data_IF_573237986077
#
_entry.id   IF_573237986077
#
_cell.length_a   1.000
_cell.length_b   1.000
_cell.length_c   1.000
_cell.angle_alpha   90.00
_cell.angle_beta   90.00
_cell.angle_gamma   90.00
#
_symmetry.space_group_name_H-M   'P 1'
#
loop_
_entity.id
_entity.type
_entity.pdbx_description
1 polymer ?
#
# COMPACT_ATOMS: atom_id res chain seq x y z
N UNK A 1 -46.31 48.91 -19.19
CA UNK A 1 -46.38 48.65 -18.19
C UNK A 1 -45.81 46.99 -18.01
N UNK A 2 -44.81 46.62 -18.40
CA UNK A 2 -44.09 45.39 -18.31
C UNK A 2 -43.39 45.07 -17.37
N UNK A 3 -44.20 44.12 -16.34
CA UNK A 3 -42.84 43.60 -15.33
C UNK A 3 -42.39 42.50 -15.62
N UNK A 4 -41.02 42.79 -15.20
CA UNK A 4 -39.75 41.71 -15.08
C UNK A 4 -40.13 40.66 -13.97
N UNK A 5 -40.42 39.71 -14.35
CA UNK A 5 -39.84 38.46 -13.60
C UNK A 5 -38.61 38.09 -12.82
N UNK A 6 -38.20 38.37 -11.98
CA UNK A 6 -36.71 38.28 -11.47
C UNK A 6 -36.59 36.60 -10.84
N UNK A 7 -35.87 35.92 -12.07
CA UNK A 7 -36.16 34.31 -11.88
C UNK A 7 -34.65 34.28 -11.26
N UNK A 8 -34.76 33.96 -9.81
CA UNK A 8 -33.44 34.28 -8.67
C UNK A 8 -33.19 32.21 -8.76
N UNK A 9 -32.04 31.83 -9.46
CA UNK A 9 -31.23 31.14 -9.46
C UNK A 9 -30.10 30.70 -7.81
N UNK A 10 -31.01 29.92 -6.73
CA UNK A 10 -30.99 29.58 -5.71
C UNK A 10 -29.54 28.43 -6.29
N UNK A 11 -28.23 28.99 -6.05
CA UNK A 11 -26.85 27.67 -5.99
C UNK A 11 -26.76 27.15 -4.84
N UNK A 12 -27.18 25.92 -4.46
CA UNK A 12 -27.08 25.53 -3.60
C UNK A 12 -25.58 24.83 -3.88
N UNK A 13 -25.10 25.13 -2.60
CA UNK A 13 -23.25 25.24 -2.64
C UNK A 13 -23.51 23.66 -1.81
N UNK A 14 -23.32 22.57 -2.42
CA UNK A 14 -23.69 21.41 -1.64
C UNK A 14 -21.99 21.33 -1.40
N UNK A 15 -21.89 21.74 0.24
CA UNK A 15 -21.00 21.65 1.08
C UNK A 15 -20.54 19.89 1.02
N UNK A 16 -19.41 19.30 -0.08
CA UNK A 16 -18.70 18.43 0.26
C UNK A 16 -17.91 18.00 1.85
N UNK A 17 -18.67 17.60 2.83
CA UNK A 17 -18.17 17.41 4.00
C UNK A 17 -17.24 16.19 3.64
N UNK A 18 -16.09 16.06 3.65
CA UNK A 18 -15.04 14.93 3.35
C UNK A 18 -15.31 14.02 4.65
N UNK A 19 -15.78 12.60 4.32
CA UNK A 19 -16.19 11.60 5.32
C UNK A 19 -15.02 12.26 6.63
N UNK A 20 -15.03 11.77 7.60
CA UNK A 20 -14.27 12.13 8.89
C UNK A 20 -13.80 10.75 8.71
N UNK A 21 -12.39 10.70 8.69
CA UNK A 21 -10.84 9.47 8.55
C UNK A 21 -11.70 8.93 10.06
N UNK A 22 -11.28 7.81 10.18
CA UNK A 22 -11.75 6.68 11.50
C UNK A 22 -10.33 6.03 11.88
N UNK A 23 -9.91 6.12 12.96
CA UNK A 23 -8.92 5.57 13.37
C UNK A 23 -8.74 4.37 14.09
N UNK A 24 -8.36 3.25 13.87
CA UNK A 24 -9.10 1.97 14.18
C UNK A 24 -7.57 1.23 14.58
N UNK A 25 -7.68 1.14 16.16
CA UNK A 25 -6.51 0.46 16.51
C UNK A 25 -6.02 -0.92 15.57
N UNK A 26 -5.19 -1.56 15.76
CA UNK A 26 -5.01 -3.08 14.68
C UNK A 26 -4.87 -4.23 16.09
N UNK A 27 -4.44 -3.84 17.06
CA UNK A 27 -4.30 -4.97 18.16
C UNK A 27 -5.13 -4.19 19.35
N UNK A 28 -6.41 -4.06 19.41
CA UNK A 28 -6.75 -3.76 20.80
C UNK A 28 -6.34 -4.05 22.06
N UNK A 29 -6.24 -5.40 21.93
CA UNK A 29 -5.95 -6.30 22.92
C UNK A 29 -4.85 -6.94 23.36
N UNK A 30 -3.97 -6.17 22.58
CA UNK A 30 -2.64 -6.18 22.63
C UNK A 30 -1.19 -7.16 21.36
N UNK A 31 -0.27 -6.80 21.19
CA UNK A 31 0.27 -7.28 19.74
C UNK A 31 0.68 -8.94 20.14
N UNK A 32 0.70 -9.74 18.59
CA UNK A 32 0.86 -10.80 18.69
C UNK A 32 2.19 -11.39 19.06
N UNK A 33 3.04 -10.47 18.52
CA UNK A 33 4.86 -10.42 18.71
C UNK A 33 5.54 -9.08 18.78
N UNK A 34 5.98 -8.94 19.33
CA UNK A 34 7.25 -7.88 19.29
C UNK A 34 8.11 -7.25 18.76
N UNK A 35 9.00 -6.39 18.38
CA UNK A 35 9.96 -6.05 17.95
C UNK A 35 10.83 -5.66 18.88
N UNK A 36 11.14 -5.74 19.61
CA UNK A 36 11.39 -5.14 21.27
C UNK A 36 11.79 -4.16 21.60
N UNK A 37 11.35 -3.23 20.95
CA UNK A 37 11.19 -1.78 20.82
C UNK A 37 10.22 -1.40 22.14
N UNK A 38 10.88 -0.86 23.19
CA UNK A 38 9.99 0.28 23.75
C UNK A 38 9.86 1.66 24.21
N UNK A 39 10.56 2.41 23.07
CA UNK A 39 10.20 3.46 23.13
C UNK A 39 11.17 4.29 22.11
N UNK A 40 10.97 5.53 21.57
CA UNK A 40 11.83 5.68 20.84
C UNK A 40 12.81 6.20 21.17
N UNK A 41 13.89 5.59 19.97
CA UNK A 41 15.34 6.27 20.28
C UNK A 41 15.61 7.04 19.57
N UNK A 42 16.69 8.32 20.28
CA UNK A 42 17.11 9.39 19.08
C UNK A 42 17.99 8.60 18.27
N UNK A 43 17.74 9.33 16.67
CA UNK A 43 18.66 8.31 15.20
C UNK A 43 18.10 7.25 15.46
N UNK A 44 17.24 6.60 16.25
CA UNK A 44 16.82 5.47 16.03
C UNK A 44 15.70 5.08 14.37
N UNK A 45 14.80 3.98 14.78
CA UNK A 45 13.70 3.40 13.87
C UNK A 45 12.90 4.46 14.56
N UNK A 46 11.88 4.43 14.02
CA UNK A 46 10.25 5.17 14.67
C UNK A 46 10.04 4.06 15.45
N UNK A 47 9.53 4.76 16.73
CA UNK A 47 9.09 3.64 17.23
C UNK A 47 6.95 4.07 17.56
N UNK A 48 6.68 2.62 16.92
CA UNK A 48 5.31 2.82 16.60
C UNK A 48 4.94 1.68 18.12
N UNK A 49 4.18 2.42 18.60
CA UNK A 49 3.70 1.47 20.35
C UNK A 49 2.52 0.96 19.83
N UNK A 50 1.20 1.45 19.04
CA UNK A 50 0.17 0.80 18.88
C UNK A 50 -0.05 1.10 17.64
N UNK A 51 0.00 -0.29 16.95
CA UNK A 51 -0.13 0.04 14.96
C UNK A 51 -1.83 0.38 14.85
N UNK A 52 -1.78 1.53 13.76
CA UNK A 52 -3.45 1.88 13.45
C UNK A 52 -3.42 2.24 12.18
N UNK A 53 -4.87 1.95 12.03
CA UNK A 53 -5.10 1.67 10.88
C UNK A 53 -6.21 2.71 11.06
N UNK A 54 -6.09 4.07 9.69
CA UNK A 54 -6.94 5.02 9.12
C UNK A 54 -7.79 4.68 8.27
N UNK A 55 -8.90 4.76 8.63
CA UNK A 55 -10.17 4.38 7.44
C UNK A 55 -10.90 5.85 6.47
N UNK A 56 -10.52 5.86 5.25
CA UNK A 56 -11.10 6.85 4.95
C UNK A 56 -12.71 6.15 3.78
N UNK A 57 -13.54 6.02 4.51
CA UNK A 57 -14.90 5.47 4.09
C UNK A 57 -15.10 6.13 2.66
N UNK A 58 -15.25 5.51 1.63
CA UNK A 58 -16.25 6.57 0.29
C UNK A 58 -17.51 6.44 0.62
N UNK A 59 -17.98 7.85 0.76
CA UNK A 59 -19.34 7.87 0.34
C UNK A 59 -20.52 7.14 -0.52
N UNK A 60 -20.07 6.82 -1.94
CA UNK A 60 -20.51 6.23 -2.75
C UNK A 60 -19.74 4.51 -2.84
N UNK A 61 -19.18 4.16 -2.53
CA UNK A 61 -18.33 2.83 -2.57
C UNK A 61 -18.64 2.33 -3.37
N UNK A 62 -17.59 1.58 -4.31
CA UNK A 62 -18.22 0.98 -5.78
C UNK A 62 -17.63 -0.81 -5.25
N UNK A 63 -17.67 -0.86 -4.44
CA UNK A 63 -17.24 -2.21 -3.45
C UNK A 63 -15.83 -3.00 -3.20
N UNK A 64 -15.18 -1.31 -3.97
CA UNK A 64 -13.20 -1.98 -3.40
C UNK A 64 -12.85 -1.39 -2.52
N UNK A 65 -12.15 -1.73 -1.47
CA UNK A 65 -11.38 -0.95 -0.59
C UNK A 65 -9.44 -1.79 -0.79
N UNK A 66 -9.03 -0.31 -0.36
CA UNK A 66 -7.28 -0.63 -0.02
C UNK A 66 -6.92 -0.53 1.32
N UNK A 67 -6.33 -1.35 1.53
CA UNK A 67 -4.92 -0.82 2.97
C UNK A 67 -4.06 -0.50 1.75
N UNK A 68 -2.99 0.54 2.69
CA UNK A 68 -2.10 1.35 1.88
C UNK A 68 -0.79 0.89 3.04
N UNK A 69 0.14 0.08 3.02
CA UNK A 69 1.24 0.31 3.16
C UNK A 69 2.35 1.39 3.31
N UNK A 70 2.57 2.62 3.68
CA UNK A 70 3.60 3.53 2.97
C UNK A 70 5.04 3.00 3.59
N UNK A 71 5.98 3.60 2.76
CA UNK A 71 7.34 3.17 2.62
C UNK A 71 8.09 4.33 4.01
N UNK A 72 9.68 3.60 3.89
CA UNK A 72 10.37 4.46 4.47
C UNK A 72 11.07 3.63 5.01
N UNK A 73 11.94 2.42 3.89
CA UNK A 73 13.11 1.76 4.54
C UNK A 73 12.94 0.75 6.06
N UNK A 74 11.51 0.35 5.94
CA UNK A 74 11.66 -0.27 7.86
C UNK A 74 12.44 0.74 8.78
N UNK A 75 12.75 1.64 8.60
CA UNK A 75 13.27 2.63 9.79
C UNK A 75 12.06 3.68 9.78
N UNK A 76 11.31 4.07 8.79
CA UNK A 76 10.42 4.99 9.20
C UNK A 76 8.94 4.98 8.47
N UNK A 77 7.90 5.57 8.43
CA UNK A 77 7.07 5.98 7.58
C UNK A 77 6.24 6.96 6.85
N UNK A 78 6.79 7.20 5.19
CA UNK A 78 6.52 8.04 4.50
C UNK A 78 4.78 8.50 4.43
N UNK A 79 4.02 8.91 5.52
CA UNK A 79 2.56 8.80 6.11
C UNK A 79 1.77 9.47 5.01
N UNK A 80 2.18 10.81 4.70
CA UNK A 80 1.78 11.89 3.52
C UNK A 80 1.75 11.62 2.39
N UNK A 81 2.38 11.63 1.17
CA UNK A 81 2.14 11.24 0.21
C UNK A 81 2.91 10.05 -0.58
N UNK A 82 2.66 9.20 0.36
CA UNK A 82 2.52 7.22 0.18
C UNK A 82 1.43 7.09 0.88
N UNK A 83 0.88 7.52 1.53
CA UNK A 83 -0.78 7.35 2.35
C UNK A 83 -1.72 8.07 2.52
N UNK A 84 -1.58 9.25 3.13
CA UNK A 84 -3.14 10.06 3.69
C UNK A 84 -3.07 10.83 2.12
N UNK A 85 -2.17 11.62 1.27
CA UNK A 85 -2.38 12.39 0.22
C UNK A 85 -3.70 11.64 -0.95
N UNK A 86 -2.98 9.98 -0.54
CA UNK A 86 -3.78 9.35 -1.91
C UNK A 86 -5.86 9.38 -1.52
N UNK A 87 -5.98 9.52 -0.03
CA UNK A 87 -7.39 8.93 0.46
C UNK A 87 -8.13 9.80 -0.66
N UNK A 88 -8.12 11.04 -0.78
CA UNK A 88 -9.25 11.84 -1.41
C UNK A 88 -9.46 11.49 -3.26
N UNK A 89 -8.25 10.96 -3.49
CA UNK A 89 -8.41 10.48 -4.80
C UNK A 89 -8.91 8.89 -4.90
N UNK A 90 -9.05 8.04 -4.36
CA UNK A 90 -9.37 6.74 -4.20
C UNK A 90 -11.11 6.54 -3.91
N UNK A 91 -11.12 8.13 -2.48
CA UNK A 91 -12.67 8.42 -2.47
C UNK A 91 -13.36 9.07 -3.84
N UNK A 92 -12.58 9.73 -4.61
CA UNK A 92 -13.40 10.21 -5.85
C UNK A 92 -13.68 9.15 -6.61
N UNK A 93 -13.20 8.11 -6.54
CA UNK A 93 -13.58 6.69 -7.40
C UNK A 93 -14.01 6.03 -6.89
N UNK A 94 -14.85 6.28 -5.48
CA UNK A 94 -15.80 5.03 -4.85
C UNK A 94 -15.33 4.30 -4.27
N UNK A 95 -13.95 4.31 -3.94
CA UNK A 95 -13.39 3.05 -3.36
C UNK A 95 -12.98 3.31 -2.06
N UNK A 96 -13.08 2.56 -0.78
CA UNK A 96 -12.64 3.34 0.37
C UNK A 96 -11.25 2.75 0.53
N UNK A 97 -10.68 3.78 1.42
CA UNK A 97 -9.28 3.71 1.48
C UNK A 97 -8.89 3.96 2.86
N UNK A 98 -7.45 2.83 2.98
CA UNK A 98 -7.13 2.76 4.29
C UNK A 98 -5.45 2.93 4.53
N UNK A 99 -4.85 3.73 5.85
CA UNK A 99 -3.55 4.06 5.47
C UNK A 99 -3.22 3.01 6.86
N UNK A 100 -1.98 2.35 6.82
CA UNK A 100 -1.77 1.38 8.03
C UNK A 100 -0.47 1.65 8.49
N UNK A 101 -0.45 2.67 9.74
CA UNK A 101 0.81 2.53 10.03
C UNK A 101 1.33 1.86 11.24
N UNK A 102 1.89 0.49 10.08
CA UNK A 102 2.74 -0.40 10.86
C UNK A 102 4.21 -0.26 11.96
N UNK A 103 3.89 -1.26 12.40
CA UNK A 103 5.44 -1.63 13.78
C UNK A 103 6.90 -1.64 12.77
N UNK A 104 7.72 -1.11 13.10
CA UNK A 104 8.82 -1.55 12.27
C UNK A 104 9.71 -2.60 12.87
N UNK A 105 10.23 -3.37 12.00
CA UNK A 105 11.06 -5.13 12.16
C UNK A 105 11.86 -4.72 13.12
N UNK A 106 12.93 -3.87 13.06
CA UNK A 106 14.01 -3.67 14.40
C UNK A 106 14.05 -5.80 14.16
N UNK A 107 14.33 -6.16 12.81
CA UNK A 107 14.83 -7.28 12.24
C UNK A 107 13.83 -8.24 12.78
N UNK A 108 12.74 -8.25 13.52
CA UNK A 108 11.69 -9.19 13.75
C UNK A 108 10.86 -8.90 12.53
N UNK A 109 11.22 -9.92 11.24
CA UNK A 109 10.71 -9.83 9.79
C UNK A 109 9.12 -9.82 10.05
N UNK A 110 8.15 -10.54 10.99
CA UNK A 110 6.91 -11.15 11.39
C UNK A 110 6.19 -9.73 11.72
N UNK A 111 6.64 -8.97 12.42
CA UNK A 111 6.02 -7.78 12.62
C UNK A 111 5.21 -7.33 11.98
N UNK A 112 5.84 -6.38 10.83
CA UNK A 112 4.85 -5.75 9.60
C UNK A 112 3.82 -6.63 9.16
N UNK A 113 4.43 -7.90 9.05
CA UNK A 113 2.98 -8.67 8.12
C UNK A 113 2.60 -9.04 8.92
N UNK A 114 2.41 -9.12 10.34
CA UNK A 114 0.66 -9.86 10.94
C UNK A 114 -0.01 -8.37 10.98
N UNK A 115 1.10 -6.89 11.22
CA UNK A 115 0.15 -6.25 11.29
C UNK A 115 -0.70 -5.46 9.98
N UNK A 116 -0.33 -6.15 8.90
CA UNK A 116 -1.04 -5.79 7.59
C UNK A 116 -1.68 -6.77 6.98
N UNK A 117 -1.58 -8.23 7.76
CA UNK A 117 -2.50 -9.03 7.37
C UNK A 117 -4.00 -8.26 8.44
N UNK A 118 -3.46 -8.25 9.79
CA UNK A 118 -4.71 -8.22 10.60
C UNK A 118 -5.17 -6.68 10.02
N UNK A 119 -4.29 -6.15 9.53
CA UNK A 119 -5.20 -4.63 8.81
C UNK A 119 -6.25 -5.34 7.56
N UNK A 120 -5.67 -6.12 6.96
CA UNK A 120 -6.90 -6.72 5.86
C UNK A 120 -8.08 -7.35 6.54
N UNK A 121 -7.81 -8.15 8.36
CA UNK A 121 -9.11 -8.82 8.72
C UNK A 121 -9.82 -7.77 9.52
N UNK A 122 -9.48 -6.87 9.45
CA UNK A 122 -10.00 -5.41 9.86
C UNK A 122 -10.88 -4.71 8.84
N UNK A 123 -10.88 -4.53 7.89
CA UNK A 123 -11.27 -4.31 6.72
C UNK A 123 -12.37 -4.86 6.50
N UNK A 124 -12.25 -6.51 6.07
CA UNK A 124 -12.85 -7.51 6.60
C UNK A 124 -14.08 -7.93 7.02
N UNK A 125 -13.98 -7.55 8.66
CA UNK A 125 -15.04 -7.65 9.82
C UNK A 125 -16.03 -6.23 9.33
N UNK A 126 -15.39 -5.15 8.73
CA UNK A 126 -16.33 -3.78 7.88
C UNK A 126 -16.87 -4.04 6.93
N UNK A 127 -16.75 -4.74 6.38
CA UNK A 127 -17.19 -4.97 5.07
C UNK A 127 -19.07 -4.54 4.47
N UNK A 128 -19.29 -5.00 5.60
CA UNK A 128 -21.31 -4.94 5.42
C UNK A 128 -20.77 -3.04 5.23
N UNK A 129 -20.27 -2.86 6.23
CA UNK A 129 -20.80 -1.26 6.68
C UNK A 129 -19.62 -0.17 5.69
N UNK A 130 -18.92 -1.13 5.36
CA UNK A 130 -17.91 -0.03 3.64
C UNK A 130 -18.22 -0.54 2.72
N UNK A 131 -19.21 -0.80 2.05
CA UNK A 131 -19.82 -2.14 1.31
C UNK A 131 -18.45 -2.78 0.44
N UNK A 132 -17.56 -3.76 1.23
CA UNK A 132 -16.74 -3.98 0.77
C UNK A 132 -17.01 -5.30 0.11
N UNK A 133 -16.17 -5.41 -0.78
CA UNK A 133 -16.91 -6.86 -1.89
C UNK A 133 -15.09 -7.22 -2.52
N UNK A 134 -14.26 -6.60 -3.13
CA UNK A 134 -12.79 -6.50 -3.28
C UNK A 134 -11.74 -5.96 -1.98
N UNK A 135 -10.88 -6.52 -1.64
CA UNK A 135 -10.00 -5.71 -0.70
C UNK A 135 -8.68 -6.15 -1.04
N UNK A 136 -8.05 -5.05 -1.79
CA UNK A 136 -6.50 -4.78 -2.06
C UNK A 136 -5.37 -4.45 -0.93
N UNK A 137 -4.17 -4.64 -1.34
CA UNK A 137 -3.31 -4.29 -0.59
C UNK A 137 -1.93 -2.83 -1.77
N UNK A 138 -1.57 -1.99 -0.82
CA UNK A 138 -0.79 -1.21 -2.21
C UNK A 138 0.23 -1.00 -0.73
N UNK A 139 1.35 -0.40 -1.77
CA UNK A 139 2.82 -0.40 -0.85
C UNK A 139 3.61 0.72 -1.93
N UNK A 140 4.36 1.19 -1.21
CA UNK A 140 5.59 2.25 -1.53
C UNK A 140 6.95 1.61 -1.05
N UNK A 141 7.96 1.42 -2.26
CA UNK A 141 8.80 1.54 -1.16
C UNK A 141 9.29 -0.50 -0.73
N UNK A 142 9.79 0.32 0.65
CA UNK A 142 9.68 -0.43 1.76
C UNK A 142 8.30 -1.43 2.44
N UNK A 143 7.25 -0.06 2.15
CA UNK A 143 5.72 -0.99 2.13
C UNK A 143 5.11 -1.82 1.01
N UNK A 144 5.97 -1.29 -0.23
CA UNK A 144 5.69 -1.89 -1.49
C UNK A 144 5.95 -3.15 -1.24
N UNK A 145 7.56 -3.85 -0.15
CA UNK A 145 7.74 -4.74 0.21
C UNK A 145 7.07 -5.45 0.63
N UNK A 146 6.46 -5.03 2.02
CA UNK A 146 5.29 -5.61 3.04
C UNK A 146 3.88 -5.75 2.07
N UNK A 147 3.74 -4.91 1.66
CA UNK A 147 2.42 -5.57 0.21
C UNK A 147 2.38 -6.55 -0.30
N UNK A 148 3.60 -6.79 -1.34
CA UNK A 148 4.04 -8.11 -1.52
C UNK A 148 4.29 -9.28 -1.19
N UNK A 149 4.77 -9.09 0.21
CA UNK A 149 4.81 -9.87 1.35
C UNK A 149 3.68 -10.57 1.93
N UNK A 150 2.44 -9.45 2.39
CA UNK A 150 1.31 -9.95 2.48
C UNK A 150 0.51 -10.26 0.88
N UNK A 151 0.37 -10.40 0.24
CA UNK A 151 0.27 -11.45 -0.85
C UNK A 151 0.75 -12.34 -1.68
N UNK A 152 1.91 -12.87 -0.77
CA UNK A 152 2.79 -13.73 -1.11
C UNK A 152 2.30 -15.26 0.26
N UNK A 153 2.80 -14.16 1.19
CA UNK A 153 2.93 -14.98 2.49
C UNK A 153 1.60 -15.06 3.11
N UNK A 154 -0.07 -15.09 2.78
CA UNK A 154 -1.37 -15.43 3.52
C UNK A 154 -1.40 -16.39 3.67
N UNK A 155 -2.13 -16.74 4.93
CA UNK A 155 -2.29 -18.13 5.22
C UNK A 155 -3.70 -18.22 5.45
N UNK A 156 -4.28 -17.69 4.69
CA UNK A 156 -6.20 -18.05 4.64
C UNK A 156 -6.68 -17.14 3.72
N UNK A 157 -7.96 -17.25 3.49
CA UNK A 157 -9.13 -16.20 2.49
C UNK A 157 -8.70 -14.63 3.64
N UNK A 158 -9.19 -14.38 4.53
CA UNK A 158 -9.24 -12.99 5.34
C UNK A 158 -7.70 -12.40 5.21
N UNK A 159 -6.45 -12.92 5.06
CA UNK A 159 -5.00 -12.21 4.97
C UNK A 159 -4.83 -12.06 3.21
N UNK A 160 -5.43 -12.55 2.36
CA UNK A 160 -5.17 -12.67 0.93
C UNK A 160 -5.56 -12.08 0.37
N UNK A 161 -5.26 -10.78 -0.15
CA UNK A 161 -5.15 -9.82 -0.80
C UNK A 161 -6.38 -10.05 -1.77
N UNK A 162 -6.90 -9.52 -2.58
CA UNK A 162 -7.56 -9.57 -4.22
C UNK A 162 -7.15 -9.04 -5.49
N UNK A 163 -6.30 -8.39 -4.63
CA UNK A 163 -5.22 -7.38 -5.81
C UNK A 163 -4.17 -6.94 -5.00
N UNK A 164 -3.09 -6.38 -5.97
CA UNK A 164 -1.81 -5.51 -5.06
C UNK A 164 -1.64 -3.95 -5.59
N UNK A 165 -1.51 -3.08 -5.37
CA UNK A 165 -0.83 -1.97 -6.11
C UNK A 165 0.34 -1.73 -5.26
N UNK A 166 1.63 -1.37 -6.26
CA UNK A 166 2.90 -1.53 -6.16
C UNK A 166 3.63 -0.42 -6.46
N UNK A 167 3.82 0.67 -6.09
CA UNK A 167 5.03 1.66 -6.14
C UNK A 167 6.56 1.59 -5.94
N UNK A 168 7.43 1.59 -7.17
CA UNK A 168 8.82 1.52 -6.99
C UNK A 168 8.92 0.85 -6.16
N UNK A 169 8.59 -1.13 -5.83
CA UNK A 169 8.32 -1.83 -4.33
C UNK A 169 10.31 -2.30 -4.12
N UNK A 170 10.24 -2.11 -3.13
CA UNK A 170 11.57 -3.34 -2.55
C UNK A 170 11.32 -4.88 -2.72
N UNK A 171 11.46 -5.37 -4.15
CA UNK A 171 10.74 -7.34 -3.69
C UNK A 171 11.75 -7.94 -3.16
N UNK A 172 13.37 -7.95 -3.46
CA UNK A 172 14.27 -9.10 -3.24
C UNK A 172 14.56 -8.67 -1.95
N UNK A 173 15.27 -9.85 -1.13
CA UNK A 173 16.53 -9.47 -0.30
C UNK A 173 17.49 -10.19 -0.86
N UNK A 174 17.46 -10.30 -2.34
CA UNK A 174 19.36 -10.71 -2.56
C UNK A 174 20.32 -9.18 -2.43
N UNK A 175 20.72 -9.23 -1.78
CA UNK A 175 22.09 -7.97 -1.24
C UNK A 175 22.67 -7.66 -3.00
N UNK A 176 22.61 -8.73 -3.43
CA UNK A 176 23.18 -7.93 -5.49
C UNK A 176 22.26 -6.73 -5.57
N UNK A 177 20.88 -6.83 -5.57
CA UNK A 177 20.40 -5.54 -5.75
C UNK A 177 19.12 -5.41 -5.39
N UNK A 178 18.98 -5.37 -4.19
CA UNK A 178 17.85 -4.91 -3.12
C UNK A 178 18.23 -3.87 -2.65
N UNK A 179 17.57 -3.23 -1.64
CA UNK A 179 17.94 -1.88 -0.75
C UNK A 179 17.90 -2.46 0.57
N UNK A 180 19.67 -2.16 0.28
CA UNK A 180 19.90 -2.71 1.66
C UNK A 180 19.40 -2.17 2.96
N UNK A 181 19.23 -1.11 3.09
CA UNK A 181 18.57 0.14 4.38
C UNK A 181 17.01 -1.08 4.88
N UNK A 182 15.97 -1.33 3.46
CA UNK A 182 15.04 -2.29 3.73
C UNK A 182 15.18 -4.04 4.66
N UNK A 183 16.74 -4.32 3.50
CA UNK A 183 16.94 -5.73 4.08
C UNK A 183 17.56 -5.77 5.80
N UNK A 184 18.63 -4.41 6.02
CA UNK A 184 19.25 -5.19 7.08
C UNK A 184 17.88 -4.46 8.18
N UNK A 185 16.69 -3.51 8.21
CA UNK A 185 15.85 -3.48 8.79
C UNK A 185 14.91 -4.65 9.39
N UNK A 186 14.87 -5.12 8.18
CA UNK A 186 13.96 -5.65 8.27
C UNK A 186 14.15 -7.17 8.95
N UNK A 187 15.69 -7.75 8.27
CA UNK A 187 15.85 -9.27 8.33
C UNK A 187 17.38 -9.20 9.76
N UNK A 188 17.28 -7.95 9.61
CA UNK A 188 18.74 -7.89 10.66
C UNK A 188 19.88 -8.04 9.41
N UNK A 189 21.43 -7.46 10.47
CA UNK A 189 22.48 -7.44 9.58
C UNK A 189 22.72 -8.29 8.44
N UNK A 190 22.92 -9.59 9.27
CA UNK A 190 23.36 -11.25 9.14
C UNK A 190 22.58 -12.24 9.29
N UNK A 191 21.18 -12.09 8.26
CA UNK A 191 19.93 -12.83 8.20
C UNK A 191 20.81 -14.36 7.49
N UNK A 192 20.19 -15.81 7.36
CA UNK A 192 20.29 -16.87 6.87
C UNK A 192 20.25 -16.75 5.21
N UNK A 193 20.66 -17.33 4.30
CA UNK A 193 20.09 -17.27 3.13
C UNK A 193 18.76 -17.68 3.10
N UNK A 194 18.29 -18.69 3.40
CA UNK A 194 17.07 -19.01 3.57
C UNK A 194 15.93 -18.26 3.54
N UNK A 195 16.10 -17.18 4.94
CA UNK A 195 15.50 -16.33 5.34
C UNK A 195 15.20 -14.70 4.43
N UNK A 196 16.24 -14.55 3.65
CA UNK A 196 16.53 -13.54 2.56
C UNK A 196 16.07 -14.18 1.41
N UNK A 197 15.72 -15.79 0.81
CA UNK A 197 15.01 -16.16 -0.11
C UNK A 197 13.43 -16.32 0.24
N UNK A 198 12.88 -16.62 1.47
CA UNK A 198 11.75 -16.02 2.03
C UNK A 198 11.30 -15.04 1.48
N UNK A 199 12.17 -13.88 2.07
CA UNK A 199 11.31 -12.09 2.08
C UNK A 199 11.72 -12.20 0.69
N UNK A 200 11.97 -12.70 -0.60
CA UNK A 200 12.45 -12.48 -1.54
C UNK A 200 11.51 -12.95 -2.40
N UNK A 201 10.21 -11.84 -2.51
CA UNK A 201 8.47 -12.01 -2.64
C UNK A 201 8.95 -12.55 -4.16
N UNK A 202 9.72 -11.95 -5.17
CA UNK A 202 9.44 -12.84 -6.62
C UNK A 202 9.68 -14.84 -6.44
N UNK A 203 10.17 -14.59 -5.76
CA UNK A 203 10.70 -16.17 -5.22
C UNK A 203 9.29 -17.17 -4.65
N UNK A 204 8.25 -16.17 -4.35
CA UNK A 204 7.59 -16.31 -3.09
C UNK A 204 5.72 -16.21 -4.15
N UNK A 205 6.26 -16.23 -5.25
CA UNK A 205 5.14 -16.10 -6.55
C UNK A 205 4.44 -17.37 -6.59
N UNK A 206 3.18 -17.56 -6.42
CA UNK A 206 2.38 -18.81 -6.61
C UNK A 206 0.93 -18.66 -7.73
N UNK A 207 0.52 -19.30 -7.99
CA UNK A 207 -0.52 -19.13 -8.94
C UNK A 207 -2.49 -18.91 -8.39
N UNK A 208 -1.67 -18.28 -6.82
CA UNK A 208 -2.49 -18.26 -6.07
C UNK A 208 -2.57 -16.49 -5.83
N UNK A 209 -1.30 -16.13 -5.69
CA UNK A 209 -0.65 -14.47 -5.82
C UNK A 209 -1.85 -13.87 -6.62
N UNK A 210 -2.40 -12.52 -5.97
CA UNK A 210 -3.27 -11.72 -6.63
C UNK A 210 -2.39 -11.07 -7.83
N UNK A 211 -3.60 -10.58 -8.81
CA UNK A 211 -3.36 -9.72 -9.59
C UNK A 211 -2.35 -8.26 -9.18
N UNK A 212 -1.47 -8.13 -9.76
CA UNK A 212 -0.52 -7.13 -9.36
C UNK A 212 -0.99 -5.79 -10.57
N UNK A 213 -0.58 -4.58 -9.84
CA UNK A 213 -0.29 -3.22 -10.77
C UNK A 213 0.73 -2.74 -10.40
N UNK A 214 1.96 -2.27 -10.80
CA UNK A 214 3.27 -1.98 -10.64
C UNK A 214 3.53 -0.74 -11.70
N UNK A 215 4.07 0.24 -10.33
CA UNK A 215 4.81 1.72 -11.21
C UNK A 215 6.07 1.17 -10.35
N UNK A 216 7.17 2.12 -11.83
CA UNK A 216 8.78 2.78 -11.24
C UNK A 216 9.32 2.82 -11.70
N UNK A 217 10.16 3.80 -11.75
CA UNK A 217 11.43 4.78 -12.87
C UNK A 217 12.52 3.74 -12.69
N UNK A 218 12.70 4.51 -14.02
CA UNK A 218 14.06 3.56 -14.90
C UNK A 218 15.52 4.48 -14.25
N UNK A 219 15.16 5.50 -13.47
CA UNK A 219 16.40 6.38 -12.83
C UNK A 219 16.45 6.22 -11.53
N UNK A 220 15.78 5.28 -10.57
CA UNK A 220 15.62 4.78 -9.43
C UNK A 220 17.12 4.47 -8.85
N UNK A 221 17.56 5.00 -7.89
CA UNK A 221 18.82 4.72 -7.66
C UNK A 221 19.09 4.01 -6.24
N UNK A 222 17.70 4.15 -5.89
CA UNK A 222 17.64 3.86 -4.30
C UNK A 222 17.01 2.46 -4.24
N UNK A 223 15.81 1.95 -5.53
CA UNK A 223 15.18 0.62 -5.47
C UNK A 223 15.59 0.40 -6.81
N UNK A 224 16.49 -0.31 -7.42
CA UNK A 224 17.02 -0.75 -8.61
C UNK A 224 15.52 -1.44 -9.71
N UNK A 225 15.62 -0.52 -10.76
CA UNK A 225 14.00 -1.31 -10.91
C UNK A 225 13.96 -2.76 -11.41
N UNK A 226 15.07 -3.38 -11.46
CA UNK A 226 15.08 -4.95 -11.39
C UNK A 226 14.05 -5.52 -10.27
N UNK A 227 14.11 -5.11 -9.02
CA UNK A 227 12.64 -5.55 -8.08
C UNK A 227 11.56 -5.93 -8.94
N UNK A 228 10.70 -4.40 -9.42
CA UNK A 228 9.68 -4.62 -10.47
C UNK A 228 9.85 -5.81 -11.52
N UNK A 229 10.97 -5.71 -12.43
CA UNK A 229 10.63 -6.28 -13.29
C UNK A 229 10.90 -7.91 -13.10
N UNK A 230 11.32 -8.06 -11.98
CA UNK A 230 11.77 -10.17 -11.77
C UNK A 230 10.37 -10.22 -11.12
N UNK A 231 9.67 -9.62 -10.63
CA UNK A 231 8.53 -9.46 -9.76
C UNK A 231 7.36 -9.90 -10.97
N UNK A 232 7.07 -9.04 -11.47
CA UNK A 232 6.26 -8.98 -12.76
C UNK A 232 6.56 -10.50 -13.77
N UNK A 233 7.49 -10.43 -14.09
CA UNK A 233 8.29 -11.80 -14.25
C UNK A 233 7.85 -13.09 -13.82
N UNK A 234 7.71 -13.22 -12.79
CA UNK A 234 7.66 -14.17 -11.93
C UNK A 234 6.11 -14.47 -11.67
N UNK A 235 5.39 -13.14 -11.75
CA UNK A 235 3.61 -13.23 -11.67
C UNK A 235 3.76 -13.83 -13.20
N UNK A 236 3.67 -13.16 -14.53
CA UNK A 236 3.45 -13.91 -15.59
C UNK A 236 3.96 -15.14 -15.82
N UNK A 237 5.28 -15.60 -15.07
CA UNK A 237 5.67 -17.16 -14.94
C UNK A 237 4.25 -18.01 -14.58
N UNK A 238 3.78 -17.40 -13.13
CA UNK A 238 2.87 -18.22 -12.59
C UNK A 238 1.36 -18.11 -12.86
N UNK A 239 1.20 -17.35 -14.45
CA UNK A 239 -0.02 -17.09 -15.17
C UNK A 239 -0.87 -15.77 -13.98
N UNK A 240 -0.04 -15.48 -12.95
CA UNK A 240 -1.12 -14.68 -12.97
C UNK A 240 -1.38 -12.87 -13.43
N UNK A 241 -1.93 -12.50 -13.69
CA UNK A 241 -2.41 -10.82 -14.16
C UNK A 241 -1.54 -9.89 -13.71
N UNK A 242 -0.80 -9.27 -14.48
CA UNK A 242 0.24 -7.97 -13.78
C UNK A 242 0.55 -7.33 -15.14
N UNK A 243 -0.11 -5.77 -14.51
CA UNK A 243 0.70 -4.74 -15.37
C UNK A 243 1.56 -4.00 -15.11
N UNK A 244 2.74 -3.79 -15.36
CA UNK A 244 3.88 -3.19 -15.34
C UNK A 244 4.60 -1.75 -16.28
N UNK A 245 4.56 -0.51 -15.46
CA UNK A 245 4.66 0.85 -15.63
C UNK A 245 5.62 1.21 -15.27
N UNK A 246 6.76 1.47 -16.39
CA UNK A 246 8.31 2.13 -16.27
C UNK A 246 8.26 2.99 -16.99
N UNK A 247 8.52 4.41 -15.39
CA UNK A 247 9.01 6.03 -16.43
C UNK A 247 10.05 6.16 -16.65
N UNK A 248 10.38 6.61 -17.54
CA UNK A 248 11.64 7.10 -17.65
C UNK A 248 13.02 8.09 -16.50
N UNK A 249 12.30 8.48 -16.22
CA UNK A 249 12.55 9.53 -14.77
C UNK A 249 11.39 9.86 -13.69
N UNK A 250 11.83 9.78 -13.12
CA UNK A 250 11.02 10.68 -11.72
C UNK A 250 11.91 9.96 -10.47
N UNK A 251 12.69 9.23 -9.88
CA UNK A 251 14.07 9.02 -9.49
C UNK A 251 12.80 7.78 -8.41
N UNK A 252 13.32 8.04 -7.06
CA UNK A 252 12.64 7.21 -5.99
C UNK A 252 11.95 8.12 -5.49
N UNK A 253 10.47 7.56 -4.52
CA UNK A 253 9.80 8.27 -3.33
C UNK A 253 8.78 9.48 -4.31
N UNK A 254 8.44 9.19 -5.15
CA UNK A 254 7.32 10.43 -5.86
C UNK A 254 5.86 9.62 -5.37
N UNK A 255 5.33 9.00 -4.93
CA UNK A 255 3.72 8.55 -4.23
C UNK A 255 2.84 9.64 -5.19
N UNK A 256 1.97 10.69 -4.29
CA UNK A 256 1.28 11.50 -4.41
C UNK A 256 1.89 12.45 -5.10
N UNK A 257 2.89 12.66 -5.22
CA UNK A 257 3.33 14.31 -4.99
C UNK A 257 3.11 14.61 -6.77
N UNK A 258 2.68 16.27 -6.59
CA UNK A 258 2.33 16.60 -7.72
C UNK A 258 3.36 17.43 -8.38
N UNK A 259 4.78 17.16 -7.89
CA UNK A 259 5.96 17.40 -8.68
C UNK A 259 6.58 16.35 -9.85
N UNK A 260 5.85 15.01 -9.82
CA UNK A 260 5.89 13.98 -10.10
C UNK A 260 5.30 13.94 -11.97
N UNK A 261 6.06 13.78 -12.70
CA UNK A 261 5.94 13.94 -14.40
C UNK A 261 4.90 13.38 -14.66
N UNK A 262 4.82 12.15 -14.63
CA UNK A 262 4.23 11.21 -14.97
C UNK A 262 2.57 10.74 -13.69
N UNK A 263 2.82 11.95 -12.58
CA UNK A 263 1.22 12.15 -12.19
C UNK A 263 0.02 11.38 -12.74
N UNK A 264 -0.50 12.39 -13.91
CA UNK A 264 -1.53 12.03 -14.40
C UNK A 264 -1.46 11.08 -15.15
N UNK A 265 -0.38 10.45 -15.93
CA UNK A 265 -0.12 8.93 -16.52
C UNK A 265 -0.42 7.89 -15.58
N UNK A 266 -0.18 8.04 -14.49
CA UNK A 266 -0.18 6.69 -13.69
C UNK A 266 -1.62 6.73 -13.07
N UNK A 267 -2.12 7.63 -12.39
CA UNK A 267 -3.62 8.06 -11.93
C UNK A 267 -4.44 7.28 -13.04
N UNK A 268 -4.26 7.85 -14.26
CA UNK A 268 -5.39 7.03 -15.30
C UNK A 268 -4.83 5.42 -15.80
N UNK A 269 -3.60 5.57 -15.50
CA UNK A 269 -3.41 3.63 -15.96
C UNK A 269 -4.34 2.97 -14.58
N UNK A 270 -4.00 3.27 -13.61
CA UNK A 270 -4.69 2.98 -12.37
C UNK A 270 -5.79 2.90 -12.60
N UNK A 271 -6.61 4.32 -12.55
CA UNK A 271 -8.35 4.19 -12.80
C UNK A 271 -8.71 2.97 -13.61
N UNK A 272 -8.37 2.80 -14.90
CA UNK A 272 -8.28 1.83 -15.93
C UNK A 272 -8.53 0.66 -15.17
N UNK A 273 -7.20 0.23 -14.99
CA UNK A 273 -6.97 -0.91 -14.46
C UNK A 273 -7.84 -1.67 -13.32
N UNK A 274 -8.40 -0.63 -12.58
CA UNK A 274 -9.17 -0.81 -10.71
C UNK A 274 -10.61 -0.82 -11.35
N UNK A 275 -11.09 0.12 -12.67
CA UNK A 275 -12.51 -0.65 -13.23
C UNK A 275 -12.39 -1.98 -13.89
N UNK A 276 -11.12 -2.38 -14.82
CA UNK A 276 -11.31 -3.94 -15.01
C UNK A 276 -11.09 -5.16 -14.39
N UNK A 277 -10.95 -4.75 -13.35
CA UNK A 277 -10.44 -6.09 -12.14
C UNK A 277 -12.37 -5.56 -11.36
N UNK A 278 -12.52 -4.78 -11.23
CA UNK A 278 -14.22 -4.57 -10.47
C UNK A 278 -15.25 -5.39 -11.50
N UNK A 279 -15.13 -5.82 -12.48
CA UNK A 279 -16.39 -6.25 -13.52
C UNK A 279 -16.18 -7.58 -12.71
#
# INVERSE_FOLDING_TARGET
MKKLLFMGWLLLSSHLFAQKAIEIKVWPDGTPNTNEMTQQVKDGPLYVEEPVLTVYPAKNGNGMAIVACPGGAYWGLAMEHEGHDMADWFNSQGITYAVLRYRMPNGHNEVPLSDSQQALRIMRQHAQEWNIKKLGIMGSSAGGHLASTTATHFTDAETRPDFQILFYPVITMDTAYTHMGSHDNLLGKNPSKELEQKYSNELQVTPQTPPAFILHSSDDTVVPVANSVNYYTALVKNKVPASLHIYPVGEHGWGYNDSFLYKRQWTGELEKWLREINK
#
